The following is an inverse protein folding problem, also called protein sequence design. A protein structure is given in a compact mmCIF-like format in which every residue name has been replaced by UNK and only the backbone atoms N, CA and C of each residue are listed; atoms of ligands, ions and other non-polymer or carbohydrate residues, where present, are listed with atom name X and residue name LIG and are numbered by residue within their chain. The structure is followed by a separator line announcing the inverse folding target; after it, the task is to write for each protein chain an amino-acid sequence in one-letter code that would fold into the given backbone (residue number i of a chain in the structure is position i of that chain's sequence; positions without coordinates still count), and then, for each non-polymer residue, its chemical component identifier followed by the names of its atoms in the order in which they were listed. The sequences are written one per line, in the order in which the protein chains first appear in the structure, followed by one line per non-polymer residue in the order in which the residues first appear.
data_IF_438739228211
#
_entry.id   IF_438739228211
#
_cell.length_a   1.000
_cell.length_b   1.000
_cell.length_c   1.000
_cell.angle_alpha   90.00
_cell.angle_beta   90.00
_cell.angle_gamma   90.00
#
_symmetry.space_group_name_H-M   'P 1'
#
loop_
_entity.id
_entity.type
_entity.pdbx_description
1 polymer ?
#
# COMPACT_ATOMS: atom_id res chain seq x y z
N UNK A 1 9.72 2.79 -18.21
CA UNK A 1 9.83 1.91 -17.63
C UNK A 1 10.59 1.32 -16.22
N UNK A 2 9.95 0.11 -15.79
CA UNK A 2 10.78 0.03 -14.28
C UNK A 2 12.23 0.55 -13.56
N UNK A 3 13.15 0.40 -14.54
CA UNK A 3 14.39 0.50 -14.73
C UNK A 3 14.94 1.76 -14.48
N UNK A 4 13.81 2.73 -15.58
CA UNK A 4 14.42 4.51 -15.48
C UNK A 4 13.61 5.01 -14.07
N UNK A 5 13.49 4.49 -13.41
CA UNK A 5 12.82 4.63 -11.99
C UNK A 5 13.71 4.09 -10.94
N UNK A 6 14.59 4.02 -11.35
CA UNK A 6 15.04 2.98 -9.94
C UNK A 6 14.12 2.11 -9.27
N UNK A 7 13.15 1.58 -9.88
CA UNK A 7 12.46 0.10 -8.93
C UNK A 7 13.47 -0.72 -9.18
N UNK A 8 13.77 -1.22 -8.01
CA UNK A 8 14.65 -2.74 -7.79
C UNK A 8 13.78 -3.66 -8.63
N UNK A 9 14.50 -4.48 -9.39
CA UNK A 9 13.67 -5.84 -10.26
C UNK A 9 14.03 -7.11 -9.35
N UNK A 10 12.75 -7.65 -8.57
CA UNK A 10 12.98 -8.38 -8.02
C UNK A 10 13.24 -9.66 -8.66
N UNK A 11 13.94 -10.89 -8.27
CA UNK A 11 13.78 -11.95 -9.63
C UNK A 11 12.68 -13.14 -9.07
N UNK A 12 12.15 -14.05 -9.54
CA UNK A 12 11.09 -14.89 -9.62
C UNK A 12 11.08 -15.95 -8.20
N UNK A 13 12.73 -15.96 -8.14
CA UNK A 13 12.74 -17.16 -6.90
C UNK A 13 12.67 -16.50 -5.67
N UNK A 14 13.00 -14.83 -5.37
CA UNK A 14 12.89 -14.08 -4.56
C UNK A 14 11.16 -13.84 -4.35
N UNK A 15 10.62 -13.73 -4.98
CA UNK A 15 8.93 -13.51 -4.83
C UNK A 15 8.29 -14.84 -5.14
N UNK A 16 7.90 -15.15 -4.18
CA UNK A 16 7.33 -16.55 -4.50
C UNK A 16 6.03 -15.96 -4.52
N UNK A 17 4.98 -17.34 -4.87
CA UNK A 17 3.37 -16.54 -4.80
C UNK A 17 2.57 -16.78 -3.16
N UNK A 18 1.99 -16.29 -2.73
CA UNK A 18 1.44 -16.73 -1.83
C UNK A 18 2.08 -16.13 -0.62
N UNK A 19 3.01 -15.77 -0.33
CA UNK A 19 4.01 -15.14 0.79
C UNK A 19 3.79 -13.71 0.41
N UNK A 20 2.92 -13.29 0.78
CA UNK A 20 2.97 -11.46 1.32
C UNK A 20 3.95 -10.95 2.23
N UNK A 21 4.18 -11.61 2.73
CA UNK A 21 5.13 -11.32 4.43
C UNK A 21 6.26 -11.13 3.30
N UNK A 22 6.87 -11.71 1.95
CA UNK A 22 7.86 -11.70 1.75
C UNK A 22 8.14 -10.38 1.28
N UNK A 23 6.77 -9.99 0.65
CA UNK A 23 7.16 -8.61 -0.25
C UNK A 23 6.95 -6.98 1.14
N UNK A 24 7.76 -6.40 1.27
CA UNK A 24 7.93 -5.04 1.53
C UNK A 24 6.93 -4.14 1.49
N UNK A 25 6.29 -4.11 0.86
CA UNK A 25 5.11 -2.88 0.00
C UNK A 25 3.90 -4.12 1.23
N UNK A 26 3.55 -4.81 1.44
CA UNK A 26 2.63 -5.04 2.06
C UNK A 26 2.74 -4.72 3.71
N UNK A 27 3.85 -4.20 4.43
CA UNK A 27 3.59 -3.76 5.01
C UNK A 27 3.04 -2.21 5.34
N UNK A 28 3.54 -1.67 4.36
CA UNK A 28 2.74 -0.38 3.75
C UNK A 28 1.31 -0.18 3.43
N UNK A 29 0.93 -1.14 2.90
CA UNK A 29 -0.21 -0.86 2.55
C UNK A 29 -1.23 -1.63 4.04
N UNK A 30 -0.69 -2.46 5.02
CA UNK A 30 -1.39 -2.74 6.14
C UNK A 30 -1.17 -1.37 6.73
N UNK A 31 -0.19 -0.63 7.42
CA UNK A 31 -0.15 0.45 8.14
C UNK A 31 -1.27 1.71 7.40
N UNK A 32 -1.12 1.40 6.17
CA UNK A 32 -2.33 2.60 5.54
C UNK A 32 -3.52 1.99 5.65
N UNK A 33 -3.68 1.12 5.72
CA UNK A 33 -5.28 0.22 5.80
C UNK A 33 -5.97 0.53 7.23
N UNK A 34 -4.82 0.29 8.31
CA UNK A 34 -5.43 0.58 9.44
C UNK A 34 -5.69 2.78 10.02
N UNK A 35 -4.42 3.10 8.89
CA UNK A 35 -5.00 5.07 9.16
C UNK A 35 -6.03 5.27 8.32
N UNK A 36 -6.11 4.32 7.60
CA UNK A 36 -7.57 5.03 6.41
C UNK A 36 -8.65 4.63 7.41
N UNK A 37 -8.71 3.33 8.26
CA UNK A 37 -9.86 3.29 9.11
C UNK A 37 -10.19 3.56 10.72
N UNK A 38 -9.05 4.17 10.90
CA UNK A 38 -8.66 4.95 12.50
C UNK A 38 -10.07 5.82 13.00
N UNK A 39 -10.64 5.63 14.26
CA UNK A 39 -11.31 6.00 14.69
C UNK A 39 -12.93 5.81 14.14
N UNK A 40 -13.08 4.77 14.36
CA UNK A 40 -14.16 3.77 13.39
C UNK A 40 -14.51 4.70 11.89
N UNK A 41 -13.70 5.06 11.37
CA UNK A 41 -13.94 6.02 10.43
C UNK A 41 -14.08 4.62 9.02
N UNK A 42 -15.68 5.61 8.16
CA UNK A 42 -16.44 4.17 7.24
C UNK A 42 -16.25 5.24 5.93
N UNK A 43 -16.70 4.62 4.85
CA UNK A 43 -16.49 5.37 3.95
C UNK A 43 -18.25 4.97 3.53
N UNK A 44 -18.68 6.29 2.80
CA UNK A 44 -19.99 6.29 2.37
C UNK A 44 -20.15 6.25 1.04
N UNK A 45 -19.26 6.38 0.28
CA UNK A 45 -19.25 5.78 -1.01
C UNK A 45 -17.17 5.98 -1.65
N UNK A 46 -17.00 5.40 -3.00
CA UNK A 46 -15.68 4.76 -3.52
C UNK A 46 -14.96 6.61 -3.33
N UNK A 47 -15.50 7.53 -3.72
CA UNK A 47 -14.81 8.93 -3.52
C UNK A 47 -14.75 9.66 -2.30
N UNK A 48 -15.27 9.02 -1.34
CA UNK A 48 -14.84 9.21 -0.19
C UNK A 48 -13.27 8.42 0.09
N UNK A 49 -13.28 7.38 -0.12
CA UNK A 49 -12.58 6.32 0.48
C UNK A 49 -11.10 6.35 -0.61
N UNK A 50 -11.55 6.93 -1.99
CA UNK A 50 -10.31 7.42 -2.61
C UNK A 50 -9.69 8.59 -2.11
N UNK A 51 -10.68 9.44 -1.83
CA UNK A 51 -9.75 10.79 -1.08
C UNK A 51 -9.31 10.64 0.08
N UNK A 52 -9.70 9.34 0.94
CA UNK A 52 -9.15 9.24 2.26
C UNK A 52 -8.14 8.66 2.36
N UNK A 53 -8.33 7.45 1.37
CA UNK A 53 -6.61 6.79 0.99
C UNK A 53 -5.55 7.70 0.63
N UNK A 54 -5.90 9.02 -0.52
CA UNK A 54 -4.79 10.02 -0.76
C UNK A 54 -4.53 10.99 0.12
N UNK A 55 -5.25 10.98 1.24
CA UNK A 55 -5.01 11.90 2.45
C UNK A 55 -3.79 10.88 2.86
N UNK A 56 -4.56 9.67 3.91
CA UNK A 56 -3.28 9.13 4.61
C UNK A 56 -2.28 8.88 4.22
N UNK A 57 -2.17 8.11 2.93
CA UNK A 57 -0.93 8.08 2.49
C UNK A 57 0.18 9.22 2.50
N UNK A 58 -0.60 10.72 2.34
CA UNK A 58 0.67 11.29 2.61
C UNK A 58 1.22 12.10 3.64
N UNK A 59 0.61 10.96 4.48
CA UNK A 59 1.34 10.65 5.78
C UNK A 59 2.11 9.95 6.07
N UNK A 60 2.60 9.44 5.16
CA UNK A 60 3.61 8.17 5.00
C UNK A 60 4.92 8.95 3.79
N UNK A 61 6.04 9.03 4.79
CA UNK A 61 7.40 9.46 4.11
C UNK A 61 8.06 8.85 3.15
#
# INVERSE_FOLDING_TARGET
RLHERNVPLVARQDNPPNVPQARSIETVWALLDRKVYENNWEAKNLDALARRIKQKAKEFD
#
